data_IF_037612708301
#
_entry.id   IF_037612708301
#
_cell.length_a   1.000
_cell.length_b   1.000
_cell.length_c   1.000
_cell.angle_alpha   90.00
_cell.angle_beta   90.00
_cell.angle_gamma   90.00
#
_symmetry.space_group_name_H-M   'P 1'
#
loop_
_entity.id
_entity.type
_entity.pdbx_description
1 polymer ?
#
# COMPACT_ATOMS: atom_id res chain seq x y z
N UNK A 1 29.74 -52.85 -53.35
CA UNK A 1 29.22 -51.36 -52.95
C UNK A 1 28.09 -51.36 -51.95
N UNK A 2 27.56 -51.97 -50.63
CA UNK A 2 26.49 -52.25 -50.01
C UNK A 2 25.77 -50.88 -49.37
N UNK A 3 24.45 -51.20 -49.95
CA UNK A 3 23.82 -49.94 -49.48
C UNK A 3 23.26 -50.50 -48.03
N UNK A 4 23.67 -49.27 -47.02
CA UNK A 4 23.09 -49.64 -45.55
C UNK A 4 21.81 -49.13 -45.61
N UNK A 5 20.63 -49.53 -45.52
CA UNK A 5 19.25 -48.81 -45.41
C UNK A 5 19.31 -48.79 -43.66
N UNK A 6 19.13 -47.99 -42.93
CA UNK A 6 19.09 -47.41 -41.90
C UNK A 6 17.22 -47.29 -41.63
N UNK A 7 16.80 -48.05 -40.84
CA UNK A 7 15.01 -48.13 -40.60
C UNK A 7 14.88 -47.59 -39.10
N UNK A 8 14.65 -46.45 -39.49
CA UNK A 8 14.89 -45.16 -38.35
C UNK A 8 12.87 -45.81 -37.90
N UNK A 9 13.26 -46.66 -36.13
CA UNK A 9 12.05 -46.81 -35.80
C UNK A 9 11.34 -45.47 -35.24
N UNK A 10 10.19 -45.25 -35.65
CA UNK A 10 9.14 -43.68 -35.54
C UNK A 10 8.98 -44.27 -33.86
N UNK A 11 9.50 -43.29 -32.96
CA UNK A 11 9.34 -43.55 -31.19
C UNK A 11 7.56 -43.24 -31.83
N UNK A 12 6.70 -43.89 -30.89
CA UNK A 12 5.72 -43.74 -30.99
C UNK A 12 5.25 -42.73 -30.23
N UNK A 13 4.77 -41.46 -30.52
CA UNK A 13 4.36 -40.26 -29.59
C UNK A 13 3.67 -40.63 -29.40
N UNK A 14 3.50 -40.54 -27.23
CA UNK A 14 2.23 -40.83 -26.98
C UNK A 14 1.49 -39.62 -27.06
N UNK A 15 0.09 -39.87 -27.40
CA UNK A 15 -0.98 -38.59 -27.26
C UNK A 15 -1.14 -38.46 -26.02
N UNK A 16 -1.43 -37.04 -25.26
CA UNK A 16 -2.27 -37.03 -24.55
C UNK A 16 -3.56 -37.30 -24.25
N UNK A 17 -3.93 -37.84 -23.34
CA UNK A 17 -5.74 -38.81 -23.00
C UNK A 17 -6.27 -37.27 -22.49
N UNK A 18 -7.53 -37.22 -22.69
CA UNK A 18 -8.63 -36.57 -21.96
C UNK A 18 -8.93 -36.76 -20.41
N UNK A 19 -8.17 -38.24 -19.72
CA UNK A 19 -8.39 -38.21 -18.12
C UNK A 19 -7.39 -37.23 -17.94
N UNK A 20 -6.25 -37.23 -18.30
CA UNK A 20 -4.79 -36.68 -17.53
C UNK A 20 -4.61 -35.02 -17.92
N UNK A 21 -5.86 -34.03 -19.07
CA UNK A 21 -6.16 -32.90 -18.94
C UNK A 21 -7.06 -32.70 -18.27
N UNK A 22 -8.08 -33.57 -17.32
CA UNK A 22 -9.19 -33.79 -16.22
C UNK A 22 -8.62 -33.74 -15.44
N UNK A 23 -7.67 -34.13 -14.90
CA UNK A 23 -7.04 -34.18 -13.52
C UNK A 23 -5.67 -32.99 -13.63
N UNK A 24 -5.59 -32.80 -14.72
CA UNK A 24 -4.35 -31.05 -14.45
C UNK A 24 -5.40 -30.31 -14.07
N UNK A 25 -6.89 -29.95 -14.74
CA UNK A 25 -7.79 -29.07 -14.44
C UNK A 25 -8.48 -29.18 -13.29
N UNK A 26 -8.70 -29.82 -12.10
CA UNK A 26 -8.99 -30.02 -11.12
C UNK A 26 -7.88 -29.48 -9.92
N UNK A 27 -6.73 -29.94 -10.44
CA UNK A 27 -5.48 -29.83 -9.30
C UNK A 27 -5.47 -28.25 -9.33
N UNK A 28 -5.68 -27.37 -11.15
CA UNK A 28 -5.12 -26.01 -11.00
C UNK A 28 -6.58 -25.29 -10.37
N UNK A 29 -7.73 -25.84 -10.14
CA UNK A 29 -8.86 -25.25 -9.80
C UNK A 29 -8.84 -25.08 -8.13
N UNK A 30 -8.45 -26.61 -7.44
CA UNK A 30 -8.36 -26.33 -6.30
C UNK A 30 -7.03 -25.51 -5.77
N UNK A 31 -5.80 -25.58 -6.19
CA UNK A 31 -4.93 -24.96 -5.98
C UNK A 31 -5.32 -23.03 -6.19
N UNK A 32 -6.11 -22.69 -7.27
CA UNK A 32 -6.67 -21.33 -7.78
C UNK A 32 -7.55 -21.32 -6.29
N UNK A 33 -8.26 -21.70 -5.91
CA UNK A 33 -9.31 -21.84 -5.00
C UNK A 33 -8.63 -21.48 -3.82
N UNK A 34 -7.28 -21.85 -3.26
CA UNK A 34 -6.35 -21.97 -1.73
C UNK A 34 -6.05 -20.94 -1.97
N UNK A 35 -4.91 -20.76 -3.25
CA UNK A 35 -3.63 -19.75 -2.85
C UNK A 35 -4.31 -18.07 -3.26
N UNK A 36 -5.06 -17.96 -4.31
CA UNK A 36 -5.55 -16.58 -4.11
C UNK A 36 -6.27 -15.96 -3.41
N UNK A 37 -7.37 -16.25 -2.02
CA UNK A 37 -7.83 -15.45 -1.22
C UNK A 37 -6.70 -15.53 -0.44
N UNK A 38 -5.98 -15.80 0.11
CA UNK A 38 -4.20 -16.04 0.91
C UNK A 38 -3.61 -14.58 0.43
N UNK A 39 -3.31 -14.73 -0.22
CA UNK A 39 -2.10 -13.17 -1.16
C UNK A 39 -2.86 -12.24 -1.33
N UNK A 40 -4.20 -12.04 -1.25
CA UNK A 40 -4.84 -11.06 -1.13
C UNK A 40 -5.07 -10.47 0.11
N UNK A 41 -5.04 -11.34 0.91
CA UNK A 41 -5.09 -10.65 2.88
C UNK A 41 -3.87 -10.19 2.82
N UNK A 42 -2.90 -10.78 2.55
CA UNK A 42 -1.73 -10.59 2.83
C UNK A 42 -1.15 -9.20 2.25
N UNK A 43 -1.66 -9.16 1.08
CA UNK A 43 -1.22 -7.91 0.28
C UNK A 43 -1.97 -6.48 1.25
N UNK A 44 -3.41 -6.85 1.96
CA UNK A 44 -4.07 -5.80 2.43
C UNK A 44 -3.36 -5.39 3.94
N UNK A 45 -3.04 -6.41 4.43
CA UNK A 45 -2.34 -6.46 5.69
C UNK A 45 -1.00 -5.39 5.83
N UNK A 46 -0.29 -6.16 4.70
CA UNK A 46 1.09 -4.66 4.34
C UNK A 46 0.66 -3.28 4.10
N UNK A 47 -0.11 -3.43 3.18
CA UNK A 47 -0.64 -1.92 2.88
C UNK A 47 -0.97 -1.09 4.14
N UNK A 48 -2.06 -1.60 5.13
CA UNK A 48 -2.38 -0.86 6.59
C UNK A 48 -1.28 -0.86 7.36
N UNK A 49 -0.31 -1.77 7.25
CA UNK A 49 0.91 -1.55 8.23
C UNK A 49 1.80 -0.36 7.51
N UNK A 50 2.22 -0.46 6.17
CA UNK A 50 3.16 0.38 5.63
C UNK A 50 2.43 1.84 5.99
N UNK A 51 1.02 2.24 5.84
CA UNK A 51 0.23 2.96 6.04
C UNK A 51 0.58 4.13 7.56
N UNK A 52 0.03 2.98 8.35
CA UNK A 52 0.50 3.64 10.00
C UNK A 52 1.84 3.82 9.89
N UNK A 53 2.66 3.16 9.26
CA UNK A 53 4.19 3.24 9.38
C UNK A 53 4.74 4.78 8.90
N UNK A 54 4.04 4.87 7.69
CA UNK A 54 3.88 6.48 7.29
C UNK A 54 3.26 7.53 8.08
N UNK A 55 2.13 7.15 8.54
CA UNK A 55 1.38 8.31 9.78
C UNK A 55 2.00 8.83 11.25
N UNK A 56 2.79 7.66 11.76
CA UNK A 56 3.56 7.50 12.62
C UNK A 56 4.97 8.91 12.20
N UNK A 57 5.73 8.41 11.26
CA UNK A 57 6.86 9.62 11.02
C UNK A 57 5.95 10.73 10.63
N UNK A 58 4.95 10.82 9.58
CA UNK A 58 3.94 12.34 9.88
C UNK A 58 3.97 13.16 11.37
N UNK A 59 3.26 12.13 12.12
CA UNK A 59 3.28 12.47 13.44
C UNK A 59 4.49 12.95 14.08
N UNK A 60 5.80 12.26 14.15
CA UNK A 60 6.57 12.56 14.57
C UNK A 60 7.25 14.28 13.71
N UNK A 61 7.27 14.08 12.78
CA UNK A 61 7.00 15.54 11.58
C UNK A 61 6.09 16.50 12.52
N UNK A 62 5.11 16.39 12.51
CA UNK A 62 4.11 17.39 13.16
C UNK A 62 4.16 18.27 14.51
N UNK A 63 4.51 17.45 15.75
CA UNK A 63 4.94 17.31 16.51
C UNK A 63 6.40 17.80 16.82
N UNK A 64 6.86 17.79 16.21
CA UNK A 64 8.55 19.00 15.79
C UNK A 64 8.55 20.23 15.18
N UNK A 65 7.17 20.11 14.14
CA UNK A 65 6.34 21.24 13.51
C UNK A 65 5.87 22.26 14.87
N UNK A 66 4.78 21.44 15.96
CA UNK A 66 4.44 22.28 17.06
C UNK A 66 5.28 22.93 17.78
N UNK A 67 6.55 22.08 17.82
CA UNK A 67 7.86 22.44 19.03
C UNK A 67 8.65 23.97 18.34
N UNK A 68 7.99 23.95 17.46
CA UNK A 68 9.31 24.79 16.43
C UNK A 68 8.30 26.17 16.26
N UNK A 69 6.96 26.30 16.04
CA UNK A 69 5.72 27.04 15.39
C UNK A 69 4.85 27.59 16.76
N UNK A 70 4.93 26.49 17.75
CA UNK A 70 3.52 26.56 18.80
C UNK A 70 2.41 26.06 18.93
N UNK A 71 2.18 25.63 17.38
CA UNK A 71 0.76 25.10 17.10
C UNK A 71 1.27 23.67 15.89
N UNK A 72 -0.01 23.23 15.54
CA UNK A 72 -0.26 22.59 14.34
C UNK A 72 -0.54 23.21 13.11
N UNK A 73 -0.17 22.60 12.11
CA UNK A 73 -0.56 23.23 10.80
C UNK A 73 -2.31 23.91 10.89
N UNK A 74 -2.70 24.45 10.25
CA UNK A 74 -3.79 24.86 10.05
C UNK A 74 -4.28 23.61 8.68
N UNK A 75 -5.74 23.73 8.48
CA UNK A 75 -6.36 22.69 7.83
C UNK A 75 -6.63 23.27 5.96
N UNK A 76 -6.22 24.67 6.20
CA UNK A 76 -5.76 25.24 4.53
C UNK A 76 -3.65 25.21 4.53
N UNK A 77 -2.97 24.92 5.62
CA UNK A 77 -1.86 24.58 5.14
C UNK A 77 -1.50 22.92 4.96
N UNK A 78 -2.13 22.07 5.90
CA UNK A 78 -2.41 20.81 5.51
C UNK A 78 -0.92 20.27 6.08
N UNK A 79 -0.23 19.27 5.26
CA UNK A 79 0.81 18.42 5.36
C UNK A 79 2.03 18.80 4.59
N UNK A 80 1.48 19.53 3.83
CA UNK A 80 2.51 20.68 2.50
C UNK A 80 3.34 21.89 4.25
N UNK A 81 3.05 22.03 4.59
CA UNK A 81 3.83 22.88 5.56
C UNK A 81 4.86 22.11 6.44
N UNK A 82 4.85 20.90 6.30
CA UNK A 82 5.96 20.20 7.03
C UNK A 82 7.14 20.15 6.03
N UNK A 83 7.20 20.14 4.60
CA UNK A 83 7.97 20.65 3.35
C UNK A 83 8.16 21.58 2.86
N UNK A 84 7.35 22.72 3.36
CA UNK A 84 7.44 24.36 2.69
C UNK A 84 6.84 24.96 3.55
N UNK A 85 7.67 26.34 3.85
CA UNK A 85 7.33 27.07 5.25
C UNK A 85 6.14 27.84 4.75
N UNK A 86 4.79 27.80 5.00
CA UNK A 86 3.75 28.56 4.88
C UNK A 86 3.85 30.20 5.23
N UNK A 87 3.45 30.58 4.66
CA UNK A 87 3.28 32.47 4.49
C UNK A 87 2.85 32.80 5.83
N UNK A 88 4.01 33.64 6.71
CA UNK A 88 3.40 34.62 7.84
C UNK A 88 3.59 33.81 8.85
N UNK A 89 3.85 31.94 8.76
CA UNK A 89 4.32 31.40 9.66
C UNK A 89 5.91 31.72 10.83
N UNK A 90 5.83 32.35 11.74
CA UNK A 90 7.19 32.58 12.66
C UNK A 90 7.64 31.37 13.31
N UNK A 91 8.85 31.27 13.34
CA UNK A 91 9.00 29.88 13.93
C UNK A 91 9.43 28.64 13.40
N UNK A 92 8.94 28.71 11.62
CA UNK A 92 9.40 27.61 10.70
C UNK A 92 11.03 27.66 10.57
N UNK A 93 11.28 26.24 10.92
CA UNK A 93 12.77 25.39 11.04
C UNK A 93 12.76 24.32 9.95
N UNK A 94 12.02 24.05 9.29
CA UNK A 94 11.45 22.59 8.22
C UNK A 94 12.69 22.94 6.94
N UNK A 95 12.60 21.97 6.33
CA UNK A 95 11.41 20.87 6.56
C UNK A 95 11.58 19.71 7.00
N UNK A 96 10.14 19.41 7.57
CA UNK A 96 10.29 18.52 8.33
C UNK A 96 10.25 17.09 8.41
N UNK A 97 10.36 16.92 6.89
CA UNK A 97 10.08 15.80 6.10
C UNK A 97 11.07 15.82 5.33
N UNK A 98 11.74 14.73 4.64
CA UNK A 98 13.44 14.41 3.97
C UNK A 98 12.43 14.70 2.67
N UNK A 99 11.52 14.16 2.23
CA UNK A 99 10.64 14.21 1.34
C UNK A 99 9.27 14.92 0.90
N UNK A 100 8.76 15.07 0.12
CA UNK A 100 7.38 15.30 -0.43
C UNK A 100 6.17 14.00 0.65
N UNK A 101 5.30 14.70 0.78
CA UNK A 101 4.15 14.23 1.33
C UNK A 101 4.36 12.65 0.84
N UNK A 102 4.03 11.60 1.78
CA UNK A 102 3.69 10.48 0.74
C UNK A 102 2.00 10.46 0.64
N UNK A 103 1.61 9.42 -0.24
CA UNK A 103 0.62 8.54 -0.59
C UNK A 103 0.66 7.84 0.21
N UNK A 104 -0.80 7.30 0.75
CA UNK A 104 -1.71 5.95 1.44
C UNK A 104 -0.86 4.75 0.34
N UNK A 105 -1.14 4.12 1.17
CA UNK A 105 -1.10 2.71 0.46
C UNK A 105 -1.94 2.37 -0.79
N UNK A 106 -3.11 3.03 -0.63
CA UNK A 106 -4.00 2.94 -1.72
C UNK A 106 -3.79 4.23 -2.46
N UNK A 107 -2.74 5.11 -2.65
CA UNK A 107 -2.34 5.90 -3.52
C UNK A 107 -3.32 7.39 -3.06
N UNK A 108 -4.05 7.51 -1.98
CA UNK A 108 -4.84 8.66 -1.59
C UNK A 108 -3.78 9.51 -0.92
N UNK A 109 -4.06 11.00 -0.71
CA UNK A 109 -3.29 11.74 0.23
C UNK A 109 -3.94 11.81 1.61
N UNK A 110 -3.24 11.76 2.69
CA UNK A 110 -3.21 11.84 3.95
C UNK A 110 -4.20 13.14 4.11
N UNK A 111 -4.94 13.14 5.37
CA UNK A 111 -5.75 14.22 5.55
C UNK A 111 -5.47 14.66 7.33
N UNK A 112 -4.81 16.40 7.10
CA UNK A 112 -4.49 16.40 8.70
C UNK A 112 -5.69 17.05 9.61
N UNK A 113 -6.61 16.81 10.27
CA UNK A 113 -7.41 17.30 10.69
C UNK A 113 -6.91 18.13 12.28
N UNK A 114 -7.02 19.31 12.75
CA UNK A 114 -7.32 20.26 13.88
C UNK A 114 -8.11 21.12 13.84
N UNK A 115 -8.95 21.16 14.81
CA UNK A 115 -8.70 20.39 15.87
C UNK A 115 -9.43 18.46 15.58
N UNK A 116 -8.29 17.69 16.22
CA UNK A 116 -9.45 16.35 15.63
C UNK A 116 -10.28 16.26 16.83
N UNK A 117 -10.68 14.91 16.35
CA UNK A 117 -11.89 14.51 17.19
C UNK A 117 -11.70 14.31 18.58
N UNK A 118 -10.60 13.44 18.44
CA UNK A 118 -10.34 12.81 20.20
C UNK A 118 -9.47 13.31 20.70
N UNK A 119 -8.26 14.22 19.70
CA UNK A 119 -7.11 14.68 19.96
C UNK A 119 -7.30 16.16 19.64
N UNK A 120 -5.65 16.97 19.90
CA UNK A 120 -5.31 18.04 19.40
C UNK A 120 -5.51 18.20 17.80
N UNK A 121 -4.39 16.99 17.73
CA UNK A 121 -4.49 16.93 15.87
C UNK A 121 -4.68 15.71 15.56
N UNK A 122 -5.28 15.06 14.48
CA UNK A 122 -4.93 13.46 13.64
C UNK A 122 -5.02 13.69 12.63
N UNK A 123 -4.44 12.64 11.76
CA UNK A 123 -3.73 12.17 10.70
C UNK A 123 -4.84 11.27 10.33
N UNK A 124 -5.72 11.64 9.23
CA UNK A 124 -6.06 10.59 8.72
C UNK A 124 -5.88 9.85 7.34
N UNK A 125 -5.96 8.86 7.29
CA UNK A 125 -5.97 8.02 6.16
C UNK A 125 -7.43 7.13 5.39
N UNK A 126 -7.82 7.62 4.32
CA UNK A 126 -8.86 6.86 3.64
C UNK A 126 -9.70 5.70 3.61
N UNK A 127 -8.16 5.28 3.77
CA UNK A 127 -8.20 3.81 3.26
C UNK A 127 -8.41 2.96 2.15
N UNK A 128 -9.33 1.90 1.83
CA UNK A 128 -9.24 1.29 0.79
C UNK A 128 -10.64 1.85 -0.21
N UNK A 129 -11.95 2.21 1.10
CA UNK A 129 -12.88 2.85 0.22
C UNK A 129 -12.89 4.78 -0.06
N UNK A 130 -11.86 5.28 0.37
CA UNK A 130 -11.57 6.69 -0.07
C UNK A 130 -12.89 7.35 0.71
N UNK A 131 -13.12 7.19 2.19
CA UNK A 131 -13.98 7.93 2.75
C UNK A 131 -13.77 7.73 3.87
N UNK A 132 -14.50 8.63 4.96
CA UNK A 132 -14.80 8.32 6.03
C UNK A 132 -15.59 7.91 6.72
N UNK A 133 -15.35 7.36 7.66
CA UNK A 133 -16.19 6.19 8.04
C UNK A 133 -16.37 4.83 7.24
N UNK A 134 -15.34 4.86 6.53
CA UNK A 134 -14.68 3.44 5.17
C UNK A 134 -14.45 2.39 6.14
N UNK A 135 -14.33 1.34 5.25
CA UNK A 135 -13.57 0.22 5.37
C UNK A 135 -12.02 0.68 4.99
N UNK A 136 -10.96 0.19 6.02
CA UNK A 136 -9.52 0.56 5.68
C UNK A 136 -9.32 2.24 6.50
N UNK A 137 -9.98 2.56 7.21
CA UNK A 137 -9.93 3.83 8.08
C UNK A 137 -8.79 3.75 9.00
N UNK A 138 -7.97 4.62 8.69
CA UNK A 138 -6.77 4.73 10.01
C UNK A 138 -6.74 6.04 10.50
N UNK A 139 -6.48 6.48 11.55
CA UNK A 139 -6.64 7.54 12.50
C UNK A 139 -5.47 7.52 13.61
N UNK A 140 -4.91 8.30 13.01
CA UNK A 140 -3.05 8.55 14.24
C UNK A 140 -3.24 9.75 14.84
N UNK A 141 -4.15 9.48 16.19
CA UNK A 141 -3.85 11.11 16.96
C UNK A 141 -2.40 11.62 17.37
N UNK A 142 -2.42 12.82 17.78
CA UNK A 142 -1.40 13.49 18.20
C UNK A 142 -1.70 14.38 19.62
#
# INVERSE_FOLDING_TARGET
>A
MTMISAQWRRARQGGFTLLELLVVLLIIALLAGYVGPKLFSQVDKAKVKATQAQMRTLGDALVQYRLDVGSYPSSEQGLDALVKAPPGVAGWHGPYLAQDVPLDAWGRPYQLQVPGREAEAEILSLGEEGRAGGKGELVHAL
#
